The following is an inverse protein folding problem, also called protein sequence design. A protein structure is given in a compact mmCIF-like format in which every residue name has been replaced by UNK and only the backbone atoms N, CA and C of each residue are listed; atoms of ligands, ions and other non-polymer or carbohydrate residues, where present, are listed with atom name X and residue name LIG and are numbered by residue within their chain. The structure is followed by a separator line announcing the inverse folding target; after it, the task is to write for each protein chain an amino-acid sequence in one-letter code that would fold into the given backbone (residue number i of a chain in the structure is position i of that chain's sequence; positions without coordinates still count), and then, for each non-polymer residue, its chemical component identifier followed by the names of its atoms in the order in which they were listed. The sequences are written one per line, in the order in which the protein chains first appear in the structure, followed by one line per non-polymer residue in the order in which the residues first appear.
data_IF_107356264718
#
_entry.id   IF_107356264718
#
_cell.length_a   1.000
_cell.length_b   1.000
_cell.length_c   1.000
_cell.angle_alpha   90.00
_cell.angle_beta   90.00
_cell.angle_gamma   90.00
#
_symmetry.space_group_name_H-M   'P 1'
#
loop_
_entity.id
_entity.type
_entity.pdbx_description
1 polymer ?
#
# COMPACT_ATOMS: atom_id res chain seq x y z
N UNK A 1 -21.02 32.42 1.20
CA UNK A 1 -20.22 31.32 0.92
C UNK A 1 -20.15 31.02 -0.56
N UNK A 2 -18.58 31.42 -1.22
CA UNK A 2 -18.58 30.85 -2.32
C UNK A 2 -18.54 29.37 -2.53
N UNK A 3 -19.67 29.20 -3.77
CA UNK A 3 -19.34 27.77 -3.79
C UNK A 3 -18.27 26.96 -3.96
N UNK A 4 -17.39 27.74 -4.85
CA UNK A 4 -15.92 27.69 -5.03
C UNK A 4 -15.46 27.26 -4.02
N UNK A 5 -15.47 27.61 -2.81
CA UNK A 5 -14.25 27.25 -1.77
C UNK A 5 -15.12 25.64 -1.27
N UNK A 6 -16.52 25.78 -1.15
CA UNK A 6 -17.22 24.53 -0.91
C UNK A 6 -16.80 23.24 -1.42
N UNK A 7 -16.52 23.48 -3.02
CA UNK A 7 -16.17 22.25 -3.90
C UNK A 7 -14.57 22.14 -3.32
N UNK A 8 -14.13 23.01 -3.47
CA UNK A 8 -12.49 22.41 -3.06
C UNK A 8 -12.24 22.06 -1.76
N UNK A 9 -12.89 22.71 -0.83
CA UNK A 9 -12.77 21.60 0.47
C UNK A 9 -13.47 20.19 0.64
N UNK A 10 -14.46 20.03 -0.34
CA UNK A 10 -14.87 18.53 -0.52
C UNK A 10 -14.06 17.71 -1.33
N UNK A 11 -13.30 18.40 -2.37
CA UNK A 11 -12.11 17.75 -3.33
C UNK A 11 -11.09 17.67 -2.27
N UNK A 12 -10.48 18.80 -1.20
CA UNK A 12 -9.42 18.14 -0.12
C UNK A 12 -9.77 17.24 0.54
N UNK A 13 -10.65 17.24 1.39
CA UNK A 13 -11.37 16.17 2.14
C UNK A 13 -11.05 14.37 1.44
N UNK A 14 -11.83 14.32 0.26
CA UNK A 14 -12.14 13.23 -0.31
C UNK A 14 -10.00 12.49 -1.03
N UNK A 15 -9.37 13.43 -1.34
CA UNK A 15 -7.92 13.33 -1.23
C UNK A 15 -7.53 13.05 -0.39
N UNK A 16 -7.73 13.84 0.82
CA UNK A 16 -6.99 13.19 2.00
C UNK A 16 -7.29 12.03 2.00
N UNK A 17 -8.83 11.85 2.13
CA UNK A 17 -9.56 10.50 2.59
C UNK A 17 -8.21 9.41 1.74
N UNK A 18 -8.23 9.71 0.45
CA UNK A 18 -7.83 8.08 -0.18
C UNK A 18 -6.17 8.03 0.10
N UNK A 19 -5.74 9.27 0.76
CA UNK A 19 -4.07 9.17 0.92
C UNK A 19 -3.99 8.38 2.22
N UNK A 20 -5.05 8.67 3.23
CA UNK A 20 -4.55 7.89 4.42
C UNK A 20 -5.29 6.23 4.38
N UNK A 21 -5.78 5.96 3.63
CA UNK A 21 -5.38 4.60 3.15
C UNK A 21 -4.42 3.33 2.39
N UNK A 22 -3.45 4.69 1.46
CA UNK A 22 -2.64 3.97 0.63
C UNK A 22 -1.25 4.05 1.35
N UNK A 23 -0.75 4.73 2.39
CA UNK A 23 0.55 4.46 3.16
C UNK A 23 0.23 4.35 4.47
N UNK A 24 -0.57 3.57 4.79
CA UNK A 24 0.09 2.50 6.11
C UNK A 24 1.15 1.87 5.74
N UNK A 25 2.29 2.42 6.46
CA UNK A 25 3.84 2.03 6.74
C UNK A 25 3.57 0.72 5.81
N UNK A 26 4.65 0.95 4.54
CA UNK A 26 5.39 -0.30 3.92
C UNK A 26 6.46 -0.94 4.47
N UNK A 27 5.92 -1.72 5.40
CA UNK A 27 7.10 -2.64 6.08
C UNK A 27 8.26 -3.21 4.96
N UNK A 28 9.22 -2.95 4.75
CA UNK A 28 10.64 -3.53 3.83
C UNK A 28 10.59 -4.71 4.25
N UNK A 29 9.95 -5.41 3.55
CA UNK A 29 10.38 -7.17 3.80
C UNK A 29 11.08 -8.03 2.47
N UNK A 30 11.49 -8.12 3.12
CA UNK A 30 12.58 -9.17 1.70
C UNK A 30 11.93 -10.90 1.63
N UNK A 31 11.61 -11.08 0.87
CA UNK A 31 11.36 -12.41 0.29
C UNK A 31 12.51 -13.65 0.33
N UNK A 32 12.57 -14.27 1.76
CA UNK A 32 13.62 -15.49 1.59
C UNK A 32 13.86 -16.74 0.98
N UNK A 33 12.43 -17.16 0.95
CA UNK A 33 12.33 -18.81 0.41
C UNK A 33 10.35 -18.41 0.07
N UNK A 34 10.61 -19.61 -1.20
CA UNK A 34 8.71 -19.85 -1.45
C UNK A 34 8.53 -21.00 -1.57
N UNK A 35 8.05 -21.52 -0.89
CA UNK A 35 7.50 -22.88 -0.59
C UNK A 35 6.38 -23.21 -1.16
N UNK A 36 5.69 -23.45 -2.19
CA UNK A 36 4.88 -23.91 -3.05
C UNK A 36 3.84 -22.29 -2.61
N UNK A 37 2.77 -22.98 -1.35
CA UNK A 37 1.81 -21.79 -1.40
C UNK A 37 1.98 -20.51 0.08
N UNK A 38 3.43 -21.44 0.51
CA UNK A 38 4.15 -20.58 1.80
C UNK A 38 5.42 -19.46 1.29
N UNK A 39 5.21 -18.13 1.99
CA UNK A 39 6.02 -17.64 1.56
C UNK A 39 7.14 -17.11 2.87
N UNK A 40 8.13 -17.24 3.07
CA UNK A 40 9.05 -16.65 3.97
C UNK A 40 9.28 -15.27 3.92
N UNK A 41 9.05 -14.07 4.52
CA UNK A 41 9.83 -13.61 4.18
C UNK A 41 10.30 -12.50 5.64
N UNK A 42 11.61 -12.28 5.71
CA UNK A 42 12.17 -11.44 6.75
C UNK A 42 11.95 -9.44 6.51
N UNK A 43 10.92 -9.20 7.46
CA UNK A 43 10.84 -7.70 7.29
C UNK A 43 11.79 -7.15 8.91
N UNK A 44 12.36 -5.41 8.14
CA UNK A 44 12.79 -4.65 9.70
C UNK A 44 12.04 -4.56 10.88
N UNK A 45 10.43 -5.00 10.50
CA UNK A 45 9.86 -4.30 12.32
C UNK A 45 8.31 -5.45 11.86
N UNK A 46 8.99 -6.60 12.22
CA UNK A 46 7.85 -7.91 12.40
C UNK A 46 7.05 -7.48 13.22
N UNK A 47 7.29 -6.91 14.61
CA UNK A 47 6.17 -6.81 15.64
C UNK A 47 4.89 -6.58 15.28
N UNK A 48 4.75 -5.32 14.04
CA UNK A 48 3.87 -5.30 13.63
C UNK A 48 3.08 -5.81 12.90
N UNK A 49 3.39 -6.86 12.69
CA UNK A 49 2.13 -8.08 11.71
C UNK A 49 1.81 -9.12 12.84
N UNK A 50 0.33 -8.89 13.14
CA UNK A 50 -0.10 -9.86 13.91
C UNK A 50 -0.85 -11.38 12.78
N UNK A 51 -0.89 -12.33 14.00
CA UNK A 51 -1.55 -13.78 13.11
C UNK A 51 -2.58 -12.99 12.93
N UNK A 52 -3.41 -13.43 11.34
CA UNK A 52 -4.44 -13.31 10.80
C UNK A 52 -4.53 -12.42 10.22
N UNK A 53 -3.65 -11.20 10.04
CA UNK A 53 -3.43 -9.90 9.34
C UNK A 53 -3.67 -10.22 7.78
N UNK A 54 -4.55 -9.63 6.79
CA UNK A 54 -4.50 -9.33 5.61
C UNK A 54 -3.52 -8.91 5.28
N UNK A 55 -2.17 -9.58 4.48
CA UNK A 55 -1.18 -9.07 4.09
C UNK A 55 -1.56 -8.56 2.54
N UNK A 56 -1.25 -7.43 1.65
CA UNK A 56 -0.89 -7.73 0.11
C UNK A 56 0.16 -7.39 -0.51
N UNK A 57 0.74 -8.56 -1.11
CA UNK A 57 1.61 -8.73 -1.36
C UNK A 57 1.54 -8.27 -2.92
N UNK A 58 1.96 -6.73 -3.27
CA UNK A 58 2.27 -6.51 -4.87
C UNK A 58 3.43 -6.87 -5.12
N UNK A 59 3.64 -7.92 -6.35
CA UNK A 59 4.87 -7.91 -7.26
C UNK A 59 5.31 -6.56 -7.46
N UNK A 60 6.82 -6.20 -7.66
CA UNK A 60 7.32 -5.52 -8.40
C UNK A 60 6.68 -5.90 -9.79
N UNK A 61 5.75 -5.18 -10.41
CA UNK A 61 5.52 -5.24 -11.87
C UNK A 61 7.32 -4.84 -12.22
N UNK A 62 7.80 -6.46 -13.43
CA UNK A 62 8.61 -6.17 -14.42
C UNK A 62 8.15 -4.67 -15.01
N UNK A 63 9.47 -3.90 -14.63
CA UNK A 63 8.90 -2.26 -15.68
C UNK A 63 8.08 -2.30 -16.58
N UNK A 64 6.89 -1.75 -16.90
CA UNK A 64 6.36 -1.15 -18.04
C UNK A 64 7.09 -0.99 -18.98
N UNK A 65 7.24 -1.99 -19.52
CA UNK A 65 8.10 -2.14 -20.80
C UNK A 65 7.04 -1.55 -21.89
N UNK A 66 7.78 -0.70 -22.11
CA UNK A 66 6.89 0.23 -23.38
C UNK A 66 6.28 -0.35 -24.36
N UNK A 67 5.76 -0.89 -25.05
CA UNK A 67 5.80 -0.89 -26.49
C UNK A 67 4.64 -1.83 -26.48
N UNK A 68 3.26 -1.91 -26.46
CA UNK A 68 1.86 -2.63 -27.86
C UNK A 68 1.00 -1.90 -27.46
#
# INVERSE_FOLDING_TARGET
MNKKMVAFAMALVFALSTAGLGFAAKLKCTVDAVDGTKVTMTCEDAAKLAPGDKVKVSPSKKGAVEGC
#
